data_IF_808022700805
#
_entry.id   IF_808022700805
#
_cell.length_a   1.000
_cell.length_b   1.000
_cell.length_c   1.000
_cell.angle_alpha   90.00
_cell.angle_beta   90.00
_cell.angle_gamma   90.00
#
_symmetry.space_group_name_H-M   'P 1'
#
loop_
_entity.id
_entity.type
_entity.pdbx_description
1 polymer ?
#
# COMPACT_ATOMS: atom_id res chain seq x y z
N UNK A 1 33.67 -1.17 -2.96
CA UNK A 1 32.18 -0.84 -2.28
C UNK A 1 31.10 -0.41 -2.97
N UNK A 2 30.05 -1.28 -2.89
CA UNK A 2 29.08 -1.05 -4.48
C UNK A 2 27.61 -0.59 -3.06
N UNK A 3 27.81 0.45 -3.40
CA UNK A 3 26.68 0.94 -2.98
C UNK A 3 25.27 1.04 -3.66
N UNK A 4 24.84 -0.18 -2.86
CA UNK A 4 23.35 -0.13 -3.82
C UNK A 4 22.47 1.13 -3.34
N UNK A 5 22.35 1.85 -4.43
CA UNK A 5 21.61 2.76 -4.50
C UNK A 5 20.25 2.03 -4.22
N UNK A 6 19.75 2.31 -2.98
CA UNK A 6 18.41 1.72 -3.20
C UNK A 6 17.40 2.34 -4.00
N UNK A 7 16.64 2.28 -5.03
CA UNK A 7 16.01 3.65 -5.79
C UNK A 7 14.76 3.82 -4.75
N UNK A 8 14.73 4.77 -4.44
CA UNK A 8 13.22 5.15 -3.68
C UNK A 8 12.07 4.28 -3.73
N UNK A 9 12.06 3.95 -4.64
CA UNK A 9 10.85 2.79 -4.95
C UNK A 9 10.95 1.52 -4.36
N UNK A 10 12.05 1.08 -4.03
CA UNK A 10 12.21 -0.27 -2.63
C UNK A 10 11.56 -0.21 -1.69
N UNK A 11 11.19 1.46 -0.86
CA UNK A 11 10.21 1.26 0.19
C UNK A 11 8.54 1.39 -0.35
N UNK A 12 8.60 1.58 -1.13
CA UNK A 12 7.04 1.60 -2.24
C UNK A 12 7.17 0.57 -2.54
N UNK A 13 8.13 -0.88 -2.66
CA UNK A 13 7.74 -1.61 -3.22
C UNK A 13 6.99 -2.93 -2.04
N UNK A 14 7.71 -2.57 -0.97
CA UNK A 14 7.48 -2.37 0.61
C UNK A 14 6.16 -2.42 1.44
N UNK A 15 5.89 -1.44 1.13
CA UNK A 15 4.39 -0.93 1.18
C UNK A 15 3.62 -1.38 0.80
N UNK A 16 3.81 -1.73 -1.15
CA UNK A 16 2.81 -2.47 -1.65
C UNK A 16 2.36 -3.57 -1.27
N UNK A 17 3.36 -4.39 -1.29
CA UNK A 17 3.75 -5.91 -0.85
C UNK A 17 3.24 -6.32 0.45
N UNK A 18 3.13 -5.44 1.37
CA UNK A 18 2.22 -5.68 2.78
C UNK A 18 1.51 -4.94 2.69
N UNK A 19 0.83 -4.56 2.41
CA UNK A 19 -0.57 -3.81 2.19
C UNK A 19 -0.79 -4.60 1.39
N UNK A 20 -0.81 -5.51 -0.14
CA UNK A 20 -1.12 -6.50 -1.14
C UNK A 20 -1.98 -7.91 0.22
N UNK A 21 -0.38 -8.06 0.73
CA UNK A 21 -0.35 -9.04 2.06
C UNK A 21 -1.78 -9.06 3.32
N UNK A 22 -1.96 -7.86 3.76
CA UNK A 22 -2.85 -7.77 4.81
C UNK A 22 -4.26 -7.26 4.18
N UNK A 23 -4.39 -7.07 3.02
CA UNK A 23 -5.67 -7.31 1.71
C UNK A 23 -5.85 -8.56 2.20
N UNK A 24 -5.19 -9.44 1.77
CA UNK A 24 -5.29 -10.97 1.44
C UNK A 24 -5.49 -11.58 2.44
N UNK A 25 -4.90 -11.48 4.09
CA UNK A 25 -4.62 -12.04 5.17
C UNK A 25 -6.19 -11.17 5.84
N UNK A 26 -6.81 -10.18 5.32
CA UNK A 26 -7.57 -9.75 5.96
C UNK A 26 -8.41 -9.25 5.42
N UNK A 27 -9.40 -9.47 4.27
CA UNK A 27 -10.48 -8.55 3.63
C UNK A 27 -11.54 -8.50 4.07
N UNK A 28 -11.78 -8.36 5.60
CA UNK A 28 -12.45 -7.82 6.16
C UNK A 28 -11.77 -6.37 6.85
N UNK A 29 -10.68 -6.25 6.60
CA UNK A 29 -10.28 -4.79 6.76
C UNK A 29 -10.28 -3.87 5.88
N UNK A 30 -10.39 -2.49 6.48
CA UNK A 30 -10.42 -1.37 5.36
C UNK A 30 -9.48 -1.11 4.63
N UNK A 31 -9.42 -0.87 3.55
CA UNK A 31 -7.99 -0.36 2.69
C UNK A 31 -7.42 0.79 3.44
N UNK A 32 -8.53 1.73 4.11
CA UNK A 32 -8.27 3.09 4.43
C UNK A 32 -7.48 2.70 6.45
N UNK A 33 -7.54 1.62 6.62
CA UNK A 33 -6.91 1.03 7.96
C UNK A 33 -5.66 0.41 7.81
N UNK A 34 -5.36 -0.25 6.87
CA UNK A 34 -4.15 -0.94 6.15
C UNK A 34 -3.51 0.12 5.50
N UNK A 35 -3.76 1.62 4.97
CA UNK A 35 -2.93 2.58 4.78
C UNK A 35 -2.68 3.25 5.91
N UNK A 36 -3.12 3.47 6.94
CA UNK A 36 -2.68 4.02 8.12
C UNK A 36 -2.36 3.67 8.74
N UNK A 37 -1.86 2.08 8.96
CA UNK A 37 -1.43 1.76 9.73
C UNK A 37 0.10 1.85 8.90
N UNK A 38 0.15 1.30 7.11
CA UNK A 38 1.09 1.68 6.63
C UNK A 38 2.30 2.86 6.75
N UNK A 39 1.13 3.85 6.99
CA UNK A 39 1.88 5.29 6.88
C UNK A 39 2.34 5.26 8.16
N UNK A 40 2.12 4.72 9.60
CA UNK A 40 2.87 4.99 11.02
C UNK A 40 4.07 3.99 10.41
N UNK A 41 4.03 3.15 10.16
CA UNK A 41 5.22 2.08 9.87
C UNK A 41 6.41 1.98 8.86
N UNK A 42 5.80 2.75 8.08
CA UNK A 42 6.49 2.61 6.63
C UNK A 42 7.09 4.27 6.65
N UNK A 43 6.52 5.32 7.38
CA UNK A 43 6.40 7.01 7.70
C UNK A 43 6.00 7.33 6.10
N UNK A 44 5.07 7.23 5.30
CA UNK A 44 4.63 7.35 4.70
C UNK A 44 3.73 8.82 4.43
N UNK A 45 4.11 9.76 3.22
CA UNK A 45 3.71 10.80 2.87
C UNK A 45 2.15 10.85 2.92
N UNK A 46 1.46 11.92 3.18
CA UNK A 46 0.29 11.58 2.74
C UNK A 46 -0.09 11.59 1.04
N UNK A 47 0.41 12.27 0.08
CA UNK A 47 0.84 12.41 -1.02
C UNK A 47 1.11 10.53 -1.84
N UNK A 48 1.96 9.57 -0.68
CA UNK A 48 2.22 8.14 -1.10
C UNK A 48 0.92 7.49 -0.70
N UNK A 49 0.11 8.03 0.57
CA UNK A 49 -1.62 7.60 0.78
C UNK A 49 -2.26 7.35 -0.17
N UNK A 50 -2.41 8.53 -0.99
CA UNK A 50 -3.30 8.66 -2.03
C UNK A 50 -2.93 7.97 -2.92
N UNK A 51 -1.41 8.00 -3.39
CA UNK A 51 -1.07 7.38 -4.26
C UNK A 51 -1.55 5.84 -4.44
N UNK A 52 -1.60 5.28 -3.26
CA UNK A 52 -1.63 4.07 -3.15
C UNK A 52 -3.34 3.61 -2.93
N UNK A 53 -4.01 4.68 -2.23
CA UNK A 53 -5.40 4.53 -2.20
C UNK A 53 -5.97 4.23 -3.77
N UNK A 54 -5.12 5.55 -4.65
CA UNK A 54 -5.73 5.43 -6.28
C UNK A 54 -5.11 3.60 -7.12
N UNK A 55 -4.68 3.98 -6.96
CA UNK A 55 -3.45 2.12 -6.98
C UNK A 55 -4.94 1.22 -6.86
N UNK A 56 -5.05 0.93 -5.91
CA UNK A 56 -5.79 0.16 -5.35
C UNK A 56 -7.28 -0.14 -5.33
N UNK A 57 -8.02 1.17 -5.47
CA UNK A 57 -9.52 1.83 -5.65
C UNK A 57 -9.27 1.17 -6.72
N UNK A 58 -8.46 1.55 -8.10
CA UNK A 58 -8.71 0.23 -9.28
C UNK A 58 -9.00 -0.93 -9.38
N UNK A 59 -8.37 -1.61 -8.42
CA UNK A 59 -8.67 -2.90 -8.43
C UNK A 59 -10.12 -3.19 -7.54
N UNK A 60 -10.52 -2.31 -6.83
CA UNK A 60 -11.67 -2.16 -5.87
C UNK A 60 -12.84 -2.52 -7.17
N UNK A 61 -12.67 -1.63 -8.15
CA UNK A 61 -14.27 -1.60 -8.60
C UNK A 61 -14.57 -2.26 -9.46
N UNK A 62 -14.45 -3.77 -9.84
CA UNK A 62 -14.45 -5.01 -10.14
C UNK A 62 -15.80 -5.92 -9.29
N UNK A 63 -15.57 -5.24 -7.64
CA UNK A 63 -16.44 -6.00 -6.83
C UNK A 63 -17.57 -5.57 -6.03
N UNK A 64 -18.47 -4.48 -6.35
CA UNK A 64 -19.45 -4.16 -6.07
C UNK A 64 -20.75 -3.86 -6.69
N UNK A 65 -20.98 -5.20 -7.69
CA UNK A 65 -22.20 -5.31 -8.52
C UNK A 65 -22.71 -6.91 -8.05
N UNK A 66 -23.20 -6.53 -6.49
CA UNK A 66 -24.17 -7.14 -5.95
C UNK A 66 -25.81 -6.43 -5.69
#
# INVERSE_FOLDING_TARGET
MSHSMQPPGDKMKKVLSWVSEILEEHPEKKRTDVFREAQIRFDLSPLECEFLDCHFAKADRADKKL
#
